data_IF_572267878445
#
_entry.id   IF_572267878445
#
_cell.length_a   1.000
_cell.length_b   1.000
_cell.length_c   1.000
_cell.angle_alpha   90.00
_cell.angle_beta   90.00
_cell.angle_gamma   90.00
#
_symmetry.space_group_name_H-M   'P 1'
#
loop_
_entity.id
_entity.type
_entity.pdbx_description
1 polymer ?
#
# COMPACT_ATOMS: atom_id res chain seq x y z
N UNK A 1 -4.28 -32.54 -35.44
CA UNK A 1 -3.32 -33.86 -34.93
C UNK A 1 -3.52 -34.75 -33.51
N UNK A 2 -4.26 -35.48 -33.45
CA UNK A 2 -4.21 -36.11 -32.08
C UNK A 2 -3.22 -36.24 -31.58
N UNK A 3 -2.76 -36.05 -30.32
CA UNK A 3 -1.69 -36.30 -29.41
C UNK A 3 -1.74 -37.68 -28.86
N UNK A 4 -0.74 -38.16 -29.41
CA UNK A 4 -0.63 -39.89 -29.23
C UNK A 4 -0.54 -40.46 -27.38
N UNK A 5 -1.61 -41.41 -27.39
CA UNK A 5 -1.78 -41.72 -26.09
C UNK A 5 -0.24 -42.11 -25.26
N UNK A 6 0.98 -42.40 -25.89
CA UNK A 6 2.10 -42.55 -25.71
C UNK A 6 3.00 -41.12 -25.12
N UNK A 7 2.54 -40.69 -25.99
CA UNK A 7 2.99 -38.84 -25.62
C UNK A 7 3.01 -38.23 -24.14
N UNK A 8 1.22 -38.71 -23.92
CA UNK A 8 0.58 -37.95 -23.11
C UNK A 8 0.97 -38.99 -21.69
N UNK A 9 1.55 -40.43 -22.15
CA UNK A 9 2.40 -41.36 -20.42
C UNK A 9 3.65 -40.89 -20.54
N UNK A 10 4.06 -40.02 -21.09
CA UNK A 10 5.97 -39.92 -21.17
C UNK A 10 5.61 -38.35 -20.51
N UNK A 11 4.96 -37.00 -20.66
CA UNK A 11 4.73 -36.10 -20.10
C UNK A 11 4.42 -36.46 -18.76
N UNK A 12 3.60 -37.04 -18.70
CA UNK A 12 3.30 -37.55 -17.02
C UNK A 12 4.78 -38.16 -16.41
N UNK A 13 5.23 -39.01 -16.81
CA UNK A 13 6.18 -39.77 -15.93
C UNK A 13 7.27 -37.98 -15.58
N UNK A 14 7.69 -37.63 -17.15
CA UNK A 14 8.28 -36.44 -16.68
C UNK A 14 8.26 -35.19 -16.22
N UNK A 15 6.64 -35.18 -15.90
CA UNK A 15 6.11 -34.16 -14.76
C UNK A 15 6.65 -34.15 -13.55
N UNK A 16 6.19 -35.87 -13.31
CA UNK A 16 6.59 -36.44 -11.61
C UNK A 16 7.96 -36.22 -11.34
N UNK A 17 9.13 -36.66 -12.54
CA UNK A 17 10.32 -36.17 -12.53
C UNK A 17 10.75 -34.77 -11.72
N UNK A 18 10.35 -33.96 -12.43
CA UNK A 18 10.19 -32.57 -11.92
C UNK A 18 10.04 -32.63 -10.91
N UNK A 19 8.47 -32.53 -10.48
CA UNK A 19 7.85 -32.29 -9.32
C UNK A 19 9.08 -32.89 -8.08
N UNK A 20 9.26 -34.24 -8.20
CA UNK A 20 10.59 -34.55 -6.93
C UNK A 20 11.20 -33.97 -7.25
N UNK A 21 12.38 -33.78 -8.10
CA UNK A 21 13.45 -32.92 -8.59
C UNK A 21 13.41 -31.78 -7.07
N UNK A 22 12.16 -30.90 -7.51
CA UNK A 22 12.03 -30.04 -7.20
C UNK A 22 11.67 -30.24 -5.17
N UNK A 23 11.30 -31.04 -5.05
CA UNK A 23 10.70 -31.32 -3.59
C UNK A 23 12.17 -31.30 -3.33
N UNK A 24 13.07 -31.82 -3.50
CA UNK A 24 14.41 -32.63 -2.96
C UNK A 24 15.13 -31.46 -2.63
N UNK A 25 15.09 -30.50 -4.20
CA UNK A 25 16.04 -29.55 -3.96
C UNK A 25 15.42 -28.25 -2.59
N UNK A 26 13.91 -28.47 -2.05
CA UNK A 26 13.24 -27.58 -1.37
C UNK A 26 13.72 -27.80 -0.07
N UNK A 27 13.81 -29.10 0.11
CA UNK A 27 14.49 -29.75 1.63
C UNK A 27 15.91 -29.70 1.76
N UNK A 28 16.89 -29.64 0.22
CA UNK A 28 18.17 -29.33 0.65
C UNK A 28 18.56 -27.66 1.17
N UNK A 29 17.62 -26.90 -0.01
CA UNK A 29 17.80 -25.33 0.73
C UNK A 29 17.54 -25.31 2.17
N UNK A 30 16.18 -25.91 2.47
CA UNK A 30 15.79 -25.47 3.82
C UNK A 30 16.58 -26.09 4.71
N UNK A 31 17.72 -27.23 4.49
CA UNK A 31 18.40 -27.96 5.43
C UNK A 31 19.79 -26.65 5.30
N UNK A 32 19.89 -25.93 4.29
CA UNK A 32 20.71 -25.39 4.04
C UNK A 32 20.97 -23.94 4.43
N UNK A 33 19.82 -23.64 4.53
CA UNK A 33 19.31 -22.01 4.86
C UNK A 33 19.98 -21.70 6.44
N UNK A 34 19.80 -22.16 7.36
CA UNK A 34 19.79 -21.98 8.79
C UNK A 34 21.80 -21.97 9.03
N UNK A 35 22.75 -22.86 7.75
CA UNK A 35 24.09 -23.26 7.63
C UNK A 35 24.53 -21.58 6.94
N UNK A 36 24.02 -21.41 6.08
CA UNK A 36 24.54 -20.21 5.24
C UNK A 36 23.83 -18.72 6.25
N UNK A 37 23.16 -18.67 6.17
CA UNK A 37 22.37 -17.44 6.43
C UNK A 37 21.61 -17.01 8.19
N UNK A 38 21.80 -18.22 9.04
CA UNK A 38 22.14 -17.94 10.60
C UNK A 38 22.44 -16.12 10.95
N UNK A 39 23.84 -16.48 10.29
CA UNK A 39 24.66 -15.02 11.09
C UNK A 39 23.87 -13.67 10.58
N UNK A 40 22.74 -13.80 9.54
CA UNK A 40 22.06 -12.28 9.38
C UNK A 40 21.01 -11.84 10.19
N UNK A 41 20.34 -12.91 11.11
CA UNK A 41 19.44 -12.86 12.05
C UNK A 41 20.63 -12.60 13.36
N UNK A 42 21.69 -13.18 13.35
CA UNK A 42 22.43 -13.13 14.33
C UNK A 42 22.94 -11.45 14.59
N UNK A 43 23.19 -10.91 13.11
CA UNK A 43 23.74 -9.90 12.83
C UNK A 43 22.84 -8.44 13.63
N UNK A 44 21.31 -8.84 12.97
CA UNK A 44 20.23 -7.98 13.27
C UNK A 44 20.05 -8.00 14.69
N UNK A 45 20.02 -9.25 15.31
CA UNK A 45 19.76 -8.91 16.59
C UNK A 45 21.27 -8.20 17.19
N UNK A 46 21.91 -8.09 17.30
CA UNK A 46 23.06 -7.22 17.42
C UNK A 46 22.82 -5.99 17.75
N UNK A 47 22.67 -5.66 15.91
CA UNK A 47 22.26 -4.27 15.83
C UNK A 47 21.07 -3.70 16.65
N UNK A 48 19.84 -4.83 16.57
CA UNK A 48 18.69 -4.27 17.89
C UNK A 48 19.04 -4.22 19.05
N UNK A 49 19.95 -4.47 19.70
CA UNK A 49 20.01 -4.68 21.32
C UNK A 49 20.99 -2.80 21.03
N UNK A 50 21.66 -3.10 20.20
CA UNK A 50 22.43 -2.01 20.06
C UNK A 50 21.36 -0.17 20.03
N UNK A 51 20.59 -0.56 19.23
CA UNK A 51 19.72 0.82 18.98
C UNK A 51 18.77 0.97 19.37
N UNK A 52 18.84 -0.42 20.97
CA UNK A 52 17.86 -0.09 22.13
C UNK A 52 18.42 0.33 23.15
N UNK A 53 19.92 -0.11 23.53
CA UNK A 53 20.71 0.88 24.27
C UNK A 53 21.12 2.22 23.90
N UNK A 54 21.17 2.80 22.49
CA UNK A 54 21.29 3.78 21.93
C UNK A 54 19.55 5.05 22.92
N UNK A 55 18.53 4.11 22.40
CA UNK A 55 17.21 4.80 22.57
C UNK A 55 17.27 4.73 24.31
N UNK A 56 17.83 3.85 25.12
CA UNK A 56 17.65 4.02 26.87
C UNK A 56 18.91 5.28 27.36
N UNK A 57 20.09 5.68 26.63
CA UNK A 57 21.18 6.82 26.63
C UNK A 57 20.39 8.08 26.62
N UNK A 58 19.33 8.09 25.33
CA UNK A 58 18.93 9.22 25.23
C UNK A 58 18.36 9.77 26.75
N UNK A 59 18.52 11.04 26.70
CA UNK A 59 18.12 11.70 27.60
C UNK A 59 16.40 11.68 27.33
N UNK A 60 15.74 11.75 28.49
CA UNK A 60 14.28 12.13 28.07
C UNK A 60 14.23 13.71 28.23
N UNK A 61 14.77 14.20 27.43
CA UNK A 61 14.62 15.89 27.18
C UNK A 61 14.07 15.48 25.83
N UNK A 62 12.20 15.08 26.18
CA UNK A 62 11.79 15.49 25.31
C UNK A 62 11.45 16.87 24.49
N UNK A 63 11.78 16.85 23.10
CA UNK A 63 12.45 17.46 22.26
C UNK A 63 10.88 18.89 22.84
N UNK A 64 10.88 19.92 22.80
CA UNK A 64 9.72 20.77 23.12
C UNK A 64 8.99 20.53 21.88
N UNK A 65 7.92 20.13 21.84
CA UNK A 65 6.48 20.24 20.62
C UNK A 65 6.51 21.40 20.03
N UNK A 66 7.48 21.81 19.01
CA UNK A 66 7.40 23.55 18.90
C UNK A 66 5.91 23.82 19.22
N UNK A 67 5.45 24.46 19.96
CA UNK A 67 4.02 25.39 20.35
C UNK A 67 4.34 26.16 19.07
N UNK A 68 3.24 24.93 18.37
CA UNK A 68 2.73 25.85 16.98
C UNK A 68 1.62 27.04 17.71
N UNK A 69 2.52 28.09 17.25
CA UNK A 69 2.16 29.14 17.65
C UNK A 69 1.34 29.99 16.16
N UNK A 70 0.03 29.10 16.10
CA UNK A 70 -0.88 29.39 15.01
C UNK A 70 -1.59 30.93 14.79
N UNK A 71 -0.41 31.38 13.84
CA UNK A 71 -0.80 32.70 13.53
C UNK A 71 -2.62 32.60 13.68
N UNK A 72 -3.09 33.75 14.17
CA UNK A 72 -4.17 34.09 14.36
C UNK A 72 -4.58 35.44 13.29
N UNK A 73 -3.60 35.16 12.04
CA UNK A 73 -3.37 36.61 11.36
C UNK A 73 -5.28 35.96 10.28
N UNK A 74 -5.90 37.23 9.86
CA UNK A 74 -7.34 36.67 9.09
C UNK A 74 -6.38 36.71 7.85
N UNK A 75 -6.49 35.43 7.31
CA UNK A 75 -6.72 35.08 6.01
C UNK A 75 -7.07 36.09 5.04
N UNK A 76 -5.87 36.46 3.85
CA UNK A 76 -5.89 37.82 3.26
C UNK A 76 -7.25 37.32 2.37
N UNK A 77 -7.70 38.72 1.99
CA UNK A 77 -9.27 38.81 1.17
C UNK A 77 -8.73 38.47 -0.23
N UNK A 78 -8.68 37.51 -0.64
CA UNK A 78 -8.27 36.49 -1.83
C UNK A 78 -9.65 36.51 -3.26
N UNK A 79 -9.41 36.69 -4.08
CA UNK A 79 -10.48 36.18 -4.86
C UNK A 79 -10.28 34.67 -4.87
N UNK A 80 -8.98 33.84 -5.12
CA UNK A 80 -8.93 32.40 -4.16
C UNK A 80 -9.46 31.97 -2.86
N UNK A 81 -9.74 32.91 -1.93
CA UNK A 81 -10.20 32.56 -0.66
C UNK A 81 -12.16 32.37 -0.90
N UNK A 82 -12.42 33.35 -1.83
CA UNK A 82 -13.93 33.27 -1.92
C UNK A 82 -14.19 32.20 -3.44
N UNK A 83 -13.20 31.85 -4.31
CA UNK A 83 -13.30 30.64 -5.16
C UNK A 83 -13.53 29.21 -4.38
N UNK A 84 -11.98 29.66 -3.38
CA UNK A 84 -12.06 28.34 -2.44
C UNK A 84 -13.29 27.74 -1.74
N UNK A 85 -13.99 29.03 -1.24
CA UNK A 85 -15.15 28.35 -0.41
C UNK A 85 -16.40 28.20 -1.31
N UNK A 86 -16.43 29.04 -2.70
CA UNK A 86 -18.15 28.43 -3.87
C UNK A 86 -17.80 27.68 -4.19
N UNK A 87 -16.09 26.96 -4.63
CA UNK A 87 -15.83 25.65 -5.12
C UNK A 87 -16.40 24.04 -4.04
N UNK A 88 -16.84 24.42 -2.53
CA UNK A 88 -17.19 23.32 -1.51
C UNK A 88 -18.39 23.09 -1.59
N UNK A 89 -19.42 24.31 -2.48
CA UNK A 89 -21.05 24.14 -2.47
C UNK A 89 -21.36 23.17 -3.05
N UNK A 90 -21.92 22.40 -3.52
CA UNK A 90 -22.67 21.39 -4.19
C UNK A 90 -23.05 21.80 -5.27
N UNK A 91 -23.51 22.87 -5.85
CA UNK A 91 -24.33 24.03 -7.06
C UNK A 91 -23.21 24.58 -7.85
N UNK A 92 -21.92 24.27 -7.35
CA UNK A 92 -21.08 24.92 -8.04
C UNK A 92 -19.70 24.07 -8.86
N UNK A 93 -20.04 23.09 -8.48
CA UNK A 93 -19.46 21.44 -8.38
C UNK A 93 -19.61 21.27 -10.22
N UNK A 94 -18.71 21.78 -10.69
CA UNK A 94 -18.31 20.84 -12.48
C UNK A 94 -18.88 19.70 -12.71
N UNK A 95 -18.68 18.60 -12.18
CA UNK A 95 -19.29 17.33 -11.99
C UNK A 95 -20.86 17.26 -12.06
N UNK A 96 -21.57 18.68 -11.89
CA UNK A 96 -22.79 18.24 -12.16
C UNK A 96 -23.06 18.85 -13.67
N UNK A 97 -22.35 19.11 -14.57
CA UNK A 97 -22.21 19.91 -16.22
C UNK A 97 -20.88 18.82 -16.54
N UNK A 98 -20.44 17.69 -16.09
CA UNK A 98 -20.07 16.61 -16.76
C UNK A 98 -21.00 15.80 -17.92
N UNK A 99 -20.39 15.01 -19.10
CA UNK A 99 -21.40 14.28 -20.09
C UNK A 99 -21.83 13.09 -19.23
N UNK A 100 -21.50 12.61 -18.20
CA UNK A 100 -22.18 11.57 -17.61
C UNK A 100 -22.82 11.55 -16.57
N UNK A 101 -23.72 12.57 -16.26
CA UNK A 101 -24.67 13.13 -15.40
C UNK A 101 -26.08 13.01 -15.62
N UNK A 102 -26.54 12.03 -14.50
CA UNK A 102 -28.44 11.71 -15.15
C UNK A 102 -28.65 13.19 -15.17
N UNK A 103 -29.45 13.44 -15.54
CA UNK A 103 -30.59 14.33 -15.47
C UNK A 103 -31.39 13.87 -15.58
N UNK A 104 -32.05 14.01 -14.43
CA UNK A 104 -33.71 13.91 -13.85
C UNK A 104 -34.94 14.75 -15.16
N UNK A 105 -35.94 14.07 -15.34
CA UNK A 105 -36.79 15.42 -15.64
C UNK A 105 -37.30 16.09 -14.67
N UNK A 106 -37.32 17.44 -14.60
CA UNK A 106 -37.68 18.14 -13.52
C UNK A 106 -39.20 18.39 -13.63
N UNK A 107 -39.86 17.34 -12.57
CA UNK A 107 -41.56 17.40 -12.78
C UNK A 107 -42.11 18.72 -12.65
N UNK A 108 -42.90 19.60 -13.12
CA UNK A 108 -43.21 21.28 -12.58
C UNK A 108 -43.98 20.74 -11.67
N UNK A 109 -43.85 21.59 -10.54
CA UNK A 109 -45.01 21.84 -9.13
C UNK A 109 -46.19 21.50 -9.38
N UNK A 110 -47.24 20.27 -8.65
CA UNK A 110 -48.34 20.40 -8.81
C UNK A 110 -49.42 22.27 -8.65
N UNK A 111 -50.39 22.25 -9.85
CA UNK A 111 -51.08 22.70 -10.16
C UNK A 111 -52.20 22.89 -9.06
N UNK A 112 -52.05 23.96 -7.85
CA UNK A 112 -53.25 23.70 -6.94
C UNK A 112 -54.75 24.18 -7.85
#
# INVERSE_FOLDING_TARGET
>A
MAVSDQDLKHFGVAAEEIWKARVVKEKLIASQWPVKWSWMVDEYNVMAKQLDELKNLRPVIGRPKPVEIRSCKPMPDTSSRVIGWLTNRPEFRLELYGPYVKKYPIFPPPID
#
